data_IF_495783232633
#
_entry.id   IF_495783232633
#
_cell.length_a   1.000
_cell.length_b   1.000
_cell.length_c   1.000
_cell.angle_alpha   90.00
_cell.angle_beta   90.00
_cell.angle_gamma   90.00
#
_symmetry.space_group_name_H-M   'P 1'
#
loop_
_entity.id
_entity.type
_entity.pdbx_description
1 polymer ?
#
# COMPACT_ATOMS: atom_id res chain seq x y z
N UNK A 1 -13.50 4.44 -16.20
CA UNK A 1 -12.97 5.33 -15.83
C UNK A 1 -13.67 7.15 -15.84
N UNK A 2 -14.50 7.71 -16.97
CA UNK A 2 -15.28 8.21 -16.62
C UNK A 2 -16.30 8.60 -15.72
N UNK A 3 -16.79 7.08 -14.99
CA UNK A 3 -17.87 7.13 -14.52
C UNK A 3 -17.09 7.72 -13.30
N UNK A 4 -16.37 7.19 -12.38
CA UNK A 4 -15.43 7.10 -11.28
C UNK A 4 -15.01 8.62 -11.27
N UNK A 5 -14.74 9.35 -11.97
CA UNK A 5 -14.65 10.69 -12.44
C UNK A 5 -15.41 11.78 -12.02
N UNK A 6 -16.63 11.32 -12.99
CA UNK A 6 -17.87 12.15 -12.43
C UNK A 6 -18.47 12.27 -11.31
N UNK A 7 -17.79 11.32 -10.46
CA UNK A 7 -18.29 10.98 -9.00
C UNK A 7 -17.46 11.70 -7.77
N UNK A 8 -16.38 11.84 -8.47
CA UNK A 8 -15.17 12.84 -7.49
C UNK A 8 -14.33 11.72 -6.89
N UNK A 9 -14.00 10.66 -7.69
CA UNK A 9 -12.85 9.22 -7.38
C UNK A 9 -12.40 8.90 -8.77
N UNK A 10 -10.93 8.42 -8.35
CA UNK A 10 -10.17 8.26 -9.29
C UNK A 10 -9.95 6.36 -8.61
N UNK A 11 -9.87 5.95 -10.03
CA UNK A 11 -8.90 4.19 -9.65
C UNK A 11 -7.77 4.08 -9.88
N UNK A 12 -7.03 3.90 -8.37
CA UNK A 12 -5.66 3.34 -8.13
C UNK A 12 -5.71 1.93 -7.77
N UNK A 13 -4.66 1.50 -8.15
CA UNK A 13 -4.42 0.27 -7.63
C UNK A 13 -3.33 0.59 -6.83
N UNK A 14 -3.95 -0.13 -5.28
CA UNK A 14 -3.88 -0.27 -3.97
C UNK A 14 -3.32 -1.45 -3.31
N UNK A 15 -2.06 -1.92 -2.49
CA UNK A 15 -1.88 -2.54 -1.99
C UNK A 15 -1.64 -2.40 -0.62
N UNK A 16 -2.66 -3.48 0.32
CA UNK A 16 -2.93 -2.78 1.47
C UNK A 16 -3.20 -4.15 2.62
N UNK A 17 -2.61 -3.58 3.65
CA UNK A 17 -2.00 -4.53 5.20
C UNK A 17 -3.01 -4.28 6.15
N UNK A 18 -3.49 -4.96 6.29
CA UNK A 18 -4.83 -5.04 7.75
C UNK A 18 -4.51 -5.54 8.83
N UNK A 19 -4.34 -5.25 9.99
CA UNK A 19 -4.16 -5.87 11.20
C UNK A 19 -5.42 -5.58 12.24
N UNK A 20 -6.39 -6.43 12.14
CA UNK A 20 -7.42 -6.49 13.15
C UNK A 20 -7.12 -7.59 14.34
N UNK A 21 -7.23 -7.06 15.23
CA UNK A 21 -6.92 -8.32 16.71
C UNK A 21 -6.03 -9.38 16.42
N UNK A 22 -5.00 -9.38 15.84
CA UNK A 22 -4.14 -10.55 15.31
C UNK A 22 -4.48 -11.10 13.67
N UNK A 23 -5.70 -10.75 13.72
CA UNK A 23 -5.88 -11.27 12.19
C UNK A 23 -5.00 -10.19 10.73
N UNK A 24 -4.76 -10.82 10.05
CA UNK A 24 -3.71 -9.67 8.92
C UNK A 24 -4.69 -10.03 7.73
N UNK A 25 -4.95 -9.27 6.91
CA UNK A 25 -5.30 -9.18 5.82
C UNK A 25 -4.62 -8.83 4.83
N UNK A 26 -4.48 -8.82 3.27
CA UNK A 26 -3.12 -8.48 2.74
C UNK A 26 -4.00 -8.64 1.17
N UNK A 27 -4.23 -7.53 0.45
CA UNK A 27 -4.43 -7.41 -0.84
C UNK A 27 -3.81 -6.57 -1.58
N UNK A 28 -4.22 -6.75 -3.09
CA UNK A 28 -3.41 -5.64 -3.93
C UNK A 28 -4.91 -5.42 -5.13
N UNK A 29 -5.54 -4.70 -4.72
CA UNK A 29 -6.84 -4.48 -5.99
C UNK A 29 -6.56 -3.05 -6.33
N UNK A 30 -7.60 -2.83 -7.86
CA UNK A 30 -8.37 -1.75 -8.05
C UNK A 30 -8.61 -1.00 -7.17
N UNK A 31 -8.95 0.21 -6.75
CA UNK A 31 -9.45 1.16 -5.68
C UNK A 31 -9.96 1.86 -6.05
N UNK A 32 -11.24 2.58 -5.93
CA UNK A 32 -11.68 4.00 -5.94
C UNK A 32 -11.82 5.02 -4.70
N UNK A 33 -10.60 5.92 -5.13
CA UNK A 33 -9.82 6.78 -4.24
C UNK A 33 -10.31 8.15 -4.31
N UNK A 34 -11.09 8.98 -2.93
CA UNK A 34 -10.87 10.63 -3.27
C UNK A 34 -10.20 11.54 -3.83
N UNK A 35 -11.06 12.07 -4.86
CA UNK A 35 -10.08 13.05 -5.75
C UNK A 35 -9.29 13.51 -4.74
N UNK A 36 -9.54 14.11 -3.58
CA UNK A 36 -9.00 15.05 -2.28
C UNK A 36 -8.00 14.63 -1.69
N UNK A 37 -7.69 13.31 -1.89
CA UNK A 37 -6.70 12.84 -1.82
C UNK A 37 -5.46 12.82 -1.98
N UNK A 38 -4.18 12.42 -1.29
CA UNK A 38 -2.78 12.29 -1.70
C UNK A 38 -2.56 10.79 -2.63
N UNK A 39 -3.30 10.03 -2.33
CA UNK A 39 -3.29 8.92 -3.14
C UNK A 39 -3.78 9.01 -5.03
N UNK A 40 -4.84 10.31 -4.97
CA UNK A 40 -5.70 10.33 -6.66
C UNK A 40 -4.49 11.15 -6.40
N UNK A 41 -3.45 12.10 -6.35
CA UNK A 41 -2.94 12.70 -6.26
C UNK A 41 -1.39 12.48 -7.33
N UNK A 42 -1.26 10.86 -5.81
CA UNK A 42 -0.12 10.70 -6.38
C UNK A 42 0.18 9.40 -8.20
N UNK A 43 1.38 9.87 -8.61
CA UNK A 43 1.49 9.35 -9.99
C UNK A 43 3.20 9.62 -10.57
N UNK A 44 3.11 8.78 -11.80
CA UNK A 44 4.36 9.17 -12.33
C UNK A 44 5.52 8.36 -11.89
N UNK A 45 6.63 8.77 -11.29
CA UNK A 45 7.59 8.26 -10.35
C UNK A 45 7.60 8.31 -9.24
N UNK A 46 6.05 9.11 -8.38
CA UNK A 46 6.47 8.92 -7.05
C UNK A 46 4.88 8.05 -6.50
N UNK A 47 5.82 7.92 -5.03
CA UNK A 47 4.55 6.54 -4.19
C UNK A 47 4.13 7.56 -3.36
N UNK A 48 3.05 6.74 -2.56
CA UNK A 48 2.80 7.49 -1.28
C UNK A 48 2.45 5.94 -0.62
N UNK A 49 3.21 5.79 1.18
CA UNK A 49 2.71 4.72 1.67
C UNK A 49 1.75 5.93 2.60
N UNK A 50 0.67 5.10 3.15
CA UNK A 50 -0.26 5.79 4.49
C UNK A 50 0.04 4.42 5.70
N UNK A 51 0.11 4.47 6.86
CA UNK A 51 0.31 3.48 7.72
C UNK A 51 -0.88 4.28 9.06
N UNK A 52 -1.79 3.87 9.33
CA UNK A 52 -2.05 4.30 10.67
C UNK A 52 -1.87 3.16 11.80
N UNK A 53 -1.50 3.80 13.01
CA UNK A 53 -1.39 3.44 14.13
C UNK A 53 -2.67 4.30 15.18
N UNK A 54 -2.37 3.54 16.38
CA UNK A 54 -2.97 3.78 17.19
C UNK A 54 -2.80 4.67 18.15
N UNK A 55 -1.83 5.34 18.37
CA UNK A 55 -1.02 6.44 19.11
C UNK A 55 -1.09 7.72 18.16
N UNK A 56 -0.94 7.52 16.84
CA UNK A 56 -0.45 8.89 15.99
C UNK A 56 -1.01 9.07 15.00
N UNK A 57 -2.30 8.17 14.70
CA UNK A 57 -3.12 8.32 13.79
C UNK A 57 -2.37 8.08 12.30
N UNK A 58 -2.71 8.54 11.20
CA UNK A 58 -2.52 8.21 10.05
C UNK A 58 -0.84 8.75 9.76
N UNK A 59 -0.66 8.31 8.86
CA UNK A 59 0.68 9.05 8.62
C UNK A 59 1.26 8.86 7.42
N UNK A 60 1.58 9.58 6.52
CA UNK A 60 1.83 9.21 4.89
C UNK A 60 2.77 9.87 4.66
N UNK A 61 3.90 8.55 3.90
CA UNK A 61 5.32 9.06 3.66
C UNK A 61 4.92 8.86 1.99
N UNK A 62 5.66 10.28 1.20
CA UNK A 62 5.16 10.42 0.04
C UNK A 62 6.84 10.67 -0.54
N UNK A 63 6.99 10.12 -1.70
CA UNK A 63 8.77 10.67 -2.64
C UNK A 63 8.62 10.10 -3.83
N UNK A 64 9.90 10.09 -4.42
CA UNK A 64 9.88 8.92 -5.73
C UNK A 64 10.19 8.03 -5.49
N UNK A 65 9.23 6.56 -5.54
CA UNK A 65 9.94 5.49 -5.68
C UNK A 65 10.29 5.27 -6.67
N UNK A 66 9.91 5.18 -8.03
CA UNK A 66 10.73 4.97 -8.97
C UNK A 66 11.79 5.95 -9.59
N UNK A 67 12.81 5.41 -10.63
CA UNK A 67 13.25 6.55 -11.20
C UNK A 67 15.03 5.90 -10.63
N UNK A 68 15.94 5.97 -11.73
CA UNK A 68 17.30 5.28 -11.86
C UNK A 68 18.28 5.57 -10.64
N UNK A 69 18.00 6.70 -10.36
CA UNK A 69 18.72 7.22 -8.76
C UNK A 69 18.27 6.95 -7.63
N UNK A 70 16.92 7.31 -7.73
CA UNK A 70 16.13 6.88 -6.07
C UNK A 70 16.25 5.29 -6.46
N UNK A 71 16.30 4.35 -7.06
CA UNK A 71 16.27 2.74 -7.07
C UNK A 71 17.72 2.43 -6.93
N UNK A 72 18.95 3.29 -7.25
CA UNK A 72 20.33 2.54 -7.01
C UNK A 72 20.88 3.54 -5.61
N UNK A 73 19.93 4.29 -4.86
CA UNK A 73 20.20 4.61 -3.68
C UNK A 73 19.66 3.58 -3.04
N UNK A 74 18.30 3.38 -2.70
CA UNK A 74 17.71 2.34 -1.83
C UNK A 74 18.71 1.35 -1.88
N UNK A 75 19.36 0.58 -3.33
CA UNK A 75 19.96 -0.82 -3.65
C UNK A 75 21.08 -0.80 -2.54
N UNK A 76 22.41 0.70 -2.64
CA UNK A 76 23.21 0.92 -2.37
C UNK A 76 22.76 0.97 -0.38
N UNK A 77 21.99 1.63 -0.21
CA UNK A 77 21.57 1.63 1.26
C UNK A 77 21.20 0.40 1.63
N UNK A 78 20.43 -0.75 1.36
CA UNK A 78 20.18 -2.31 1.61
C UNK A 78 21.63 -2.45 1.96
N UNK A 79 22.64 -2.74 0.66
CA UNK A 79 23.67 -3.42 0.74
C UNK A 79 24.23 -2.89 2.12
N UNK A 80 25.01 -1.64 2.27
CA UNK A 80 25.42 -1.15 3.69
C UNK A 80 24.61 -1.16 4.69
N UNK A 81 23.45 -1.72 5.04
CA UNK A 81 23.37 -2.19 6.33
C UNK A 81 23.20 -3.37 6.46
N UNK A 82 22.98 -4.41 5.32
CA UNK A 82 23.21 -5.77 5.34
C UNK A 82 24.51 -6.25 5.67
N UNK A 83 25.52 -5.46 5.22
CA UNK A 83 27.01 -5.54 5.64
C UNK A 83 27.31 -4.71 6.85
N UNK A 84 26.56 -3.99 7.77
CA UNK A 84 26.89 -3.69 9.33
C UNK A 84 25.88 -4.39 9.94
N UNK A 85 24.96 -4.87 9.50
CA UNK A 85 23.90 -5.73 10.41
C UNK A 85 23.93 -7.02 9.83
N UNK A 86 24.75 -8.21 9.65
CA UNK A 86 24.41 -9.58 9.26
C UNK A 86 23.27 -10.41 9.83
N UNK A 87 23.57 -9.60 11.12
CA UNK A 87 22.52 -10.97 11.84
C UNK A 87 21.18 -10.58 12.07
N UNK A 88 20.89 -9.49 11.40
CA UNK A 88 19.14 -9.21 11.77
C UNK A 88 18.44 -9.77 10.11
N UNK A 89 19.36 -10.25 9.55
CA UNK A 89 18.85 -10.98 7.92
C UNK A 89 18.22 -12.62 8.07
N UNK A 90 19.55 -13.04 8.89
CA UNK A 90 19.17 -14.19 8.58
C UNK A 90 17.96 -14.50 10.14
N UNK A 91 17.14 -13.78 10.30
CA UNK A 91 16.00 -14.15 10.82
C UNK A 91 14.38 -13.53 10.20
N UNK A 92 14.22 -14.73 9.03
CA UNK A 92 13.11 -14.48 8.25
C UNK A 92 12.27 -15.10 9.20
N UNK A 93 10.91 -13.81 9.68
CA UNK A 93 9.76 -14.13 10.51
C UNK A 93 9.07 -14.70 9.90
N UNK A 94 8.85 -16.58 9.81
CA UNK A 94 7.65 -16.85 9.08
C UNK A 94 6.67 -16.52 10.04
N UNK A 95 5.78 -15.74 8.73
CA UNK A 95 4.38 -15.34 9.11
C UNK A 95 3.26 -16.60 9.26
N UNK A 96 3.19 -17.56 9.68
CA UNK A 96 2.46 -18.79 9.50
C UNK A 96 1.14 -18.40 8.55
N UNK A 97 1.44 -19.34 7.50
CA UNK A 97 -0.03 -18.96 6.22
C UNK A 97 -1.06 -19.45 7.49
N UNK A 98 -1.73 -19.50 8.20
CA UNK A 98 -3.19 -19.90 8.65
C UNK A 98 -3.06 -18.66 9.57
N UNK A 99 -2.54 -17.79 10.19
CA UNK A 99 -2.55 -16.52 10.42
C UNK A 99 -3.22 -15.56 9.21
N UNK A 100 -3.33 -15.43 7.96
CA UNK A 100 -3.51 -15.18 6.77
C UNK A 100 -5.10 -14.94 6.72
N UNK A 101 -5.63 -13.83 7.19
CA UNK A 101 -7.53 -14.19 7.04
C UNK A 101 -7.79 -13.15 5.75
N UNK A 102 -8.71 -14.01 5.04
CA UNK A 102 -9.15 -13.41 3.90
C UNK A 102 -9.75 -11.97 3.97
N UNK A 103 -9.08 -11.57 3.03
CA UNK A 103 -9.42 -9.89 3.27
C UNK A 103 -11.16 -9.76 3.41
N UNK A 104 -11.66 -8.79 3.90
CA UNK A 104 -12.64 -8.09 4.11
C UNK A 104 -12.72 -7.01 3.09
N UNK A 105 -12.58 -7.52 1.53
CA UNK A 105 -13.17 -6.14 0.94
C UNK A 105 -14.65 -5.94 0.72
N UNK A 106 -15.21 -5.20 0.82
CA UNK A 106 -16.59 -4.58 0.50
C UNK A 106 -16.60 -4.69 -1.35
N UNK A 107 -16.72 -5.48 -1.44
CA UNK A 107 -17.57 -5.91 -3.14
C UNK A 107 -18.45 -4.75 -3.61
N UNK A 108 -18.40 -3.43 -3.92
CA UNK A 108 -19.38 -2.68 -4.71
C UNK A 108 -19.87 -3.07 -6.12
N UNK A 109 -20.68 -3.22 -6.20
CA UNK A 109 -21.69 -2.94 -7.61
C UNK A 109 -21.53 -1.52 -7.79
N UNK A 110 -20.89 -0.54 -8.98
CA UNK A 110 -21.68 0.23 -9.33
C UNK A 110 -21.72 0.07 -11.37
N UNK A 111 -22.98 0.90 -11.71
CA UNK A 111 -23.06 0.51 -13.02
C UNK A 111 -22.31 -1.21 -13.67
N UNK A 112 -22.83 -2.15 -13.10
CA UNK A 112 -22.43 -3.49 -13.84
C UNK A 112 -20.37 -3.74 -13.82
N UNK A 113 -20.30 -2.69 -12.95
CA UNK A 113 -18.86 -2.86 -12.87
C UNK A 113 -18.29 -2.84 -11.47
N UNK A 114 -17.63 -4.20 -11.02
CA UNK A 114 -17.54 -4.56 -9.30
C UNK A 114 -16.25 -3.74 -9.13
N UNK A 115 -16.04 -2.80 -7.65
CA UNK A 115 -15.26 -1.89 -7.43
C UNK A 115 -15.04 -2.68 -6.33
N UNK A 116 -13.71 -2.88 -5.47
CA UNK A 116 -13.75 -3.08 -4.40
C UNK A 116 -12.93 -1.46 -3.43
N UNK A 117 -13.93 -1.39 -2.31
CA UNK A 117 -13.98 0.28 -1.27
C UNK A 117 -13.24 -0.45 -0.31
N UNK A 118 -12.62 0.87 0.16
CA UNK A 118 -11.87 0.66 1.55
C UNK A 118 -12.10 1.80 2.39
#
# INVERSE_FOLDING_TARGET
INAAAGMGYRIKLLGVAENNNGRYSLFVAPCLVGEDTLFAATGGVFNAVSVTGNMVGEVVFYGQGAGSLATASAVVSDILETADTPALYGRQSRVAKEELAAPRLEKRNICGVEFYVI
#
